data_IF_582445452135
#
_entry.id   IF_582445452135
#
_cell.length_a   1.000
_cell.length_b   1.000
_cell.length_c   1.000
_cell.angle_alpha   90.00
_cell.angle_beta   90.00
_cell.angle_gamma   90.00
#
_symmetry.space_group_name_H-M   'P 1'
#
loop_
_entity.id
_entity.type
_entity.pdbx_description
1 polymer ?
#
# COMPACT_ATOMS: atom_id res chain seq x y z
N UNK A 1 -27.48 21.40 -4.35
CA UNK A 1 -27.03 20.57 -5.59
C UNK A 1 -25.78 19.49 -4.96
N UNK A 2 -25.96 18.62 -5.67
CA UNK A 2 -25.01 17.55 -5.55
C UNK A 2 -23.73 17.53 -6.47
N UNK A 3 -22.83 17.63 -6.03
CA UNK A 3 -21.45 18.10 -6.83
C UNK A 3 -21.29 17.17 -6.99
N UNK A 4 -20.63 16.61 -8.33
CA UNK A 4 -20.67 14.84 -8.79
C UNK A 4 -18.65 15.22 -8.09
N UNK A 5 -18.91 13.82 -7.77
CA UNK A 5 -17.09 13.26 -7.58
C UNK A 5 -16.24 13.73 -8.31
N UNK A 6 -16.14 13.66 -9.77
CA UNK A 6 -15.11 14.62 -10.62
C UNK A 6 -15.27 16.16 -10.29
N UNK A 7 -15.93 16.77 -9.85
CA UNK A 7 -15.97 18.34 -9.63
C UNK A 7 -15.48 18.64 -8.14
N UNK A 8 -15.78 17.41 -6.87
CA UNK A 8 -15.05 17.55 -6.04
C UNK A 8 -13.40 17.09 -6.18
N UNK A 9 -12.75 16.70 -6.94
CA UNK A 9 -11.52 16.01 -7.12
C UNK A 9 -10.84 17.09 -7.62
N UNK A 10 -11.37 17.55 -8.73
CA UNK A 10 -10.50 18.35 -9.76
C UNK A 10 -10.99 19.44 -9.95
N UNK A 11 -12.16 20.28 -9.47
CA UNK A 11 -13.05 21.55 -10.01
C UNK A 11 -12.90 21.94 -10.56
N UNK A 12 -13.42 20.76 -11.90
CA UNK A 12 -13.50 21.17 -13.74
C UNK A 12 -14.82 20.84 -13.25
N UNK A 13 -15.29 20.82 -14.40
CA UNK A 13 -16.37 20.10 -15.54
C UNK A 13 -16.24 18.79 -15.82
N UNK A 14 -17.78 18.07 -15.09
CA UNK A 14 -17.15 16.55 -15.60
C UNK A 14 -16.98 16.14 -17.04
N UNK A 15 -16.11 15.39 -17.23
CA UNK A 15 -16.43 15.39 -18.46
C UNK A 15 -17.13 13.71 -18.71
N UNK A 16 -17.82 13.53 -20.36
CA UNK A 16 -18.49 12.20 -20.33
C UNK A 16 -17.86 11.25 -19.80
N UNK A 17 -18.62 10.53 -19.12
CA UNK A 17 -18.62 8.94 -18.55
C UNK A 17 -18.62 8.01 -19.25
N UNK A 18 -18.10 6.58 -19.06
CA UNK A 18 -18.08 6.02 -19.75
C UNK A 18 -18.07 4.84 -18.27
N UNK A 19 -19.67 3.69 -19.13
CA UNK A 19 -20.07 3.23 -18.25
C UNK A 19 -20.34 1.94 -18.88
N UNK A 20 -19.52 1.35 -19.93
CA UNK A 20 -19.25 0.27 -20.71
C UNK A 20 -18.51 -1.09 -19.85
N UNK A 21 -18.59 -2.07 -20.15
CA UNK A 21 -17.93 -3.19 -19.81
C UNK A 21 -16.52 -3.16 -21.56
N UNK A 22 -16.00 -2.70 -21.33
CA UNK A 22 -15.07 -2.41 -22.76
C UNK A 22 -13.30 -2.65 -22.18
N UNK A 23 -12.66 -2.28 -23.24
CA UNK A 23 -11.29 -2.43 -22.17
C UNK A 23 -11.03 -0.63 -23.21
N UNK A 24 -10.01 0.04 -22.37
CA UNK A 24 -9.87 1.61 -22.81
C UNK A 24 -8.65 1.78 -22.56
N UNK A 25 -8.12 2.26 -23.99
CA UNK A 25 -6.99 3.00 -24.25
C UNK A 25 -6.92 4.27 -24.46
N UNK A 26 -6.22 5.12 -24.08
CA UNK A 26 -6.70 6.65 -23.58
C UNK A 26 -5.27 7.24 -23.94
N UNK A 27 -5.19 7.96 -24.92
CA UNK A 27 -4.18 8.58 -25.07
C UNK A 27 -3.88 10.23 -25.28
N UNK A 28 -5.43 10.85 -24.25
CA UNK A 28 -5.51 11.98 -25.02
C UNK A 28 -6.59 12.69 -24.45
N UNK A 29 -6.94 13.58 -23.06
CA UNK A 29 -7.89 14.46 -23.08
C UNK A 29 -7.96 13.70 -21.37
N UNK A 30 -9.61 14.38 -20.83
CA UNK A 30 -9.92 14.05 -19.64
C UNK A 30 -10.55 12.31 -19.60
N UNK A 31 -10.17 11.21 -18.17
CA UNK A 31 -11.19 10.47 -18.53
C UNK A 31 -11.77 10.03 -17.43
N UNK A 32 -12.71 9.63 -17.23
CA UNK A 32 -14.10 9.09 -16.70
C UNK A 32 -14.59 7.92 -16.53
N UNK A 33 -14.04 7.00 -15.61
CA UNK A 33 -15.18 5.62 -15.91
C UNK A 33 -15.91 5.89 -14.39
N UNK A 34 -17.48 5.17 -14.71
CA UNK A 34 -17.92 4.95 -13.31
C UNK A 34 -19.16 3.92 -13.67
N UNK A 35 -19.42 3.27 -12.51
CA UNK A 35 -20.14 2.52 -12.69
C UNK A 35 -20.21 1.43 -13.27
N UNK A 36 -18.90 0.69 -13.17
CA UNK A 36 -18.89 -0.15 -14.29
C UNK A 36 -18.32 -1.28 -13.94
N UNK A 37 -18.86 -2.47 -14.21
CA UNK A 37 -18.05 -4.23 -13.70
C UNK A 37 -17.46 -4.24 -14.78
N UNK A 38 -15.91 -4.66 -14.96
CA UNK A 38 -15.09 -4.93 -15.69
C UNK A 38 -14.77 -6.46 -15.37
N UNK A 39 -15.17 -7.37 -16.36
CA UNK A 39 -15.19 -8.91 -16.38
C UNK A 39 -14.72 -9.68 -18.13
N UNK A 40 -14.37 -10.50 -18.38
CA UNK A 40 -14.16 -11.54 -19.21
C UNK A 40 -13.66 -10.42 -20.51
N UNK A 41 -13.14 -9.81 -19.98
CA UNK A 41 -12.12 -9.09 -21.82
C UNK A 41 -10.68 -9.54 -21.73
N UNK A 42 -10.11 -10.04 -21.31
CA UNK A 42 -8.80 -10.61 -21.55
C UNK A 42 -7.95 -10.25 -21.22
N UNK A 43 -6.71 -10.84 -21.76
CA UNK A 43 -5.54 -10.77 -21.13
C UNK A 43 -4.50 -9.51 -21.61
N UNK A 44 -5.22 -8.11 -21.94
CA UNK A 44 -4.42 -6.92 -22.14
C UNK A 44 -4.66 -5.93 -21.25
N UNK A 45 -4.91 -5.98 -19.88
CA UNK A 45 -5.58 -5.27 -18.95
C UNK A 45 -6.67 -4.63 -19.37
N UNK A 46 -7.26 -3.60 -18.55
CA UNK A 46 -8.62 -3.52 -18.90
C UNK A 46 -8.74 -1.54 -19.16
N UNK A 47 -7.53 -1.03 -18.54
CA UNK A 47 -7.68 0.85 -18.76
C UNK A 47 -6.23 1.21 -18.81
N UNK A 48 -6.11 1.65 -19.88
CA UNK A 48 -4.49 2.14 -20.36
C UNK A 48 -4.95 3.33 -20.26
N UNK A 49 -4.09 4.21 -19.56
CA UNK A 49 -4.06 5.55 -19.70
C UNK A 49 -2.10 5.98 -20.08
N UNK A 50 -2.19 6.81 -20.87
CA UNK A 50 -0.99 7.41 -21.50
C UNK A 50 -1.05 8.77 -22.07
N UNK A 51 -1.20 9.81 -21.35
CA UNK A 51 -1.65 11.41 -21.65
C UNK A 51 -0.65 12.41 -20.69
N UNK A 52 -0.22 13.27 -21.13
CA UNK A 52 0.37 14.62 -19.99
C UNK A 52 -1.15 15.56 -20.34
N UNK A 53 -0.94 15.90 -19.17
CA UNK A 53 -2.05 17.33 -18.66
C UNK A 53 -3.80 17.06 -18.89
N UNK A 54 -4.18 15.66 -18.36
CA UNK A 54 -4.96 15.29 -18.60
C UNK A 54 -5.67 14.71 -16.56
N UNK A 55 -6.74 14.49 -16.47
CA UNK A 55 -7.03 14.11 -15.25
C UNK A 55 -7.91 12.91 -15.81
N UNK A 56 -7.74 11.67 -14.69
CA UNK A 56 -8.53 10.97 -14.52
C UNK A 56 -9.33 10.24 -13.28
N UNK A 57 -10.61 9.43 -13.54
CA UNK A 57 -10.93 9.39 -12.36
C UNK A 57 -11.81 7.84 -12.60
N UNK A 58 -11.71 7.34 -11.98
CA UNK A 58 -12.13 5.27 -12.00
C UNK A 58 -13.04 5.50 -10.81
N UNK A 59 -14.22 5.80 -10.98
CA UNK A 59 -15.24 5.68 -9.49
C UNK A 59 -16.09 4.47 -9.80
N UNK A 60 -16.42 3.65 -8.52
CA UNK A 60 -17.39 2.65 -8.55
C UNK A 60 -17.32 1.72 -9.12
N UNK A 61 -16.10 1.17 -9.75
CA UNK A 61 -15.93 0.22 -10.41
C UNK A 61 -15.40 -0.97 -9.68
N UNK A 62 -15.82 -2.16 -10.62
CA UNK A 62 -15.56 -3.81 -10.32
C UNK A 62 -14.65 -4.04 -11.26
N UNK A 63 -13.31 -4.92 -10.82
CA UNK A 63 -12.71 -6.08 -11.52
C UNK A 63 -12.55 -7.22 -11.37
N UNK A 64 -12.98 -7.92 -12.41
CA UNK A 64 -13.40 -9.30 -11.61
C UNK A 64 -12.20 -9.78 -12.78
N UNK A 65 -11.24 -10.46 -12.45
CA UNK A 65 -9.82 -11.75 -12.88
C UNK A 65 -9.71 -11.36 -14.18
N UNK A 66 -9.22 -9.51 -14.42
CA UNK A 66 -8.84 -9.09 -14.69
C UNK A 66 -6.93 -9.48 -15.17
N UNK A 67 -6.44 -9.54 -16.09
CA UNK A 67 -4.89 -9.87 -16.59
C UNK A 67 -4.49 -9.39 -17.45
N UNK A 68 -3.30 -8.96 -17.33
CA UNK A 68 -2.14 -8.51 -18.09
C UNK A 68 -0.80 -9.02 -18.40
N UNK A 69 -0.41 -9.72 -19.72
CA UNK A 69 1.14 -9.78 -19.81
C UNK A 69 1.95 -8.97 -20.30
N UNK A 70 1.65 -7.74 -20.40
CA UNK A 70 2.43 -6.65 -21.03
C UNK A 70 3.61 -6.75 -19.79
N UNK A 71 4.99 -5.97 -19.95
CA UNK A 71 5.76 -5.69 -18.94
C UNK A 71 5.46 -4.45 -18.55
N UNK A 72 6.03 -4.52 -17.46
CA UNK A 72 5.99 -2.85 -16.46
C UNK A 72 4.05 -2.73 -16.62
N UNK A 73 3.35 -3.32 -16.69
CA UNK A 73 1.91 -2.76 -16.62
C UNK A 73 1.43 -2.99 -15.31
N UNK A 74 0.11 -2.70 -14.86
CA UNK A 74 -0.97 -2.87 -13.90
C UNK A 74 -1.53 -4.26 -14.59
N UNK A 75 -1.80 -5.20 -14.21
CA UNK A 75 -2.48 -6.46 -14.29
C UNK A 75 -4.35 -6.09 -14.66
N UNK A 76 -4.80 -4.87 -14.19
CA UNK A 76 -6.05 -4.26 -14.36
C UNK A 76 -6.23 -2.94 -14.91
N UNK A 77 -5.16 -1.92 -14.47
CA UNK A 77 -4.61 -0.56 -14.67
C UNK A 77 -3.74 0.09 -14.50
N UNK A 78 -3.51 0.07 -16.10
CA UNK A 78 -2.16 0.78 -16.36
C UNK A 78 -2.46 2.65 -16.57
N UNK A 79 -1.78 3.69 -16.19
CA UNK A 79 -1.66 4.82 -15.46
C UNK A 79 -0.53 5.36 -15.69
N UNK A 80 -0.19 6.29 -16.91
CA UNK A 80 1.23 7.36 -17.31
C UNK A 80 0.96 8.34 -17.63
N UNK A 81 1.95 9.46 -17.00
CA UNK A 81 2.11 10.78 -17.54
C UNK A 81 0.84 11.76 -16.90
N UNK A 82 -0.56 11.04 -16.63
CA UNK A 82 -1.86 11.80 -15.64
C UNK A 82 -1.99 12.11 -14.30
N UNK A 83 -2.93 12.95 -14.13
CA UNK A 83 -3.38 12.55 -12.77
C UNK A 83 -4.92 11.75 -12.55
N UNK A 84 -4.57 11.18 -11.38
CA UNK A 84 -5.57 10.18 -11.65
C UNK A 84 -6.34 10.04 -9.81
N UNK A 85 -6.97 9.58 -9.97
CA UNK A 85 -7.98 9.38 -8.97
C UNK A 85 -8.98 7.90 -9.28
N UNK A 86 -8.60 6.95 -8.14
CA UNK A 86 -9.34 5.78 -8.03
C UNK A 86 -10.58 5.48 -6.62
N UNK A 87 -11.50 5.86 -7.04
CA UNK A 87 -12.55 5.77 -5.69
C UNK A 87 -13.26 5.01 -5.77
N UNK A 88 -13.96 4.26 -4.59
CA UNK A 88 -14.47 2.98 -4.83
C UNK A 88 -14.81 2.22 -5.50
N UNK A 89 -13.55 1.40 -6.05
CA UNK A 89 -12.92 0.63 -6.69
C UNK A 89 -12.48 -1.03 -6.13
N UNK A 90 -13.45 -1.73 -6.75
CA UNK A 90 -13.08 -2.82 -5.94
C UNK A 90 -12.61 -3.86 -7.14
N UNK A 91 -11.47 -4.46 -6.43
CA UNK A 91 -10.97 -5.48 -7.51
C UNK A 91 -10.73 -7.17 -7.26
N UNK A 92 -11.33 -8.17 -7.88
CA UNK A 92 -11.29 -9.67 -7.40
C UNK A 92 -10.27 -10.52 -8.19
N UNK A 93 -9.45 -10.94 -7.95
CA UNK A 93 -8.19 -11.55 -9.16
C UNK A 93 -7.65 -11.19 -10.01
N UNK A 94 -6.84 -9.98 -9.90
CA UNK A 94 -6.19 -9.58 -10.77
C UNK A 94 -4.75 -10.10 -11.07
N UNK A 95 -4.47 -10.20 -12.34
CA UNK A 95 -3.11 -11.25 -12.26
C UNK A 95 -2.15 -10.37 -13.48
N UNK A 96 -0.49 -10.30 -13.29
CA UNK A 96 0.17 -9.65 -14.25
C UNK A 96 1.45 -10.89 -14.53
N UNK A 97 1.80 -10.82 -15.37
CA UNK A 97 3.29 -11.59 -15.55
C UNK A 97 4.62 -10.35 -15.51
N UNK A 98 4.29 -9.17 -15.49
CA UNK A 98 5.34 -8.12 -15.52
C UNK A 98 6.25 -8.24 -14.53
N UNK A 99 7.49 -8.43 -14.98
CA UNK A 99 8.26 -8.32 -13.44
C UNK A 99 8.64 -6.84 -12.93
N UNK A 100 8.53 -5.74 -13.21
CA UNK A 100 8.40 -4.80 -12.84
C UNK A 100 7.01 -3.96 -12.92
N UNK A 101 5.74 -4.85 -12.71
CA UNK A 101 4.40 -4.34 -12.68
C UNK A 101 3.54 -3.80 -11.41
N UNK A 102 1.98 -3.59 -11.45
CA UNK A 102 1.53 -3.74 -10.37
C UNK A 102 0.39 -5.00 -10.60
N UNK A 103 0.44 -5.61 -9.56
CA UNK A 103 -0.85 -6.95 -9.71
C UNK A 103 -2.39 -6.66 -9.99
N UNK A 104 -2.71 -5.05 -9.60
CA UNK A 104 -4.05 -4.86 -9.63
C UNK A 104 -3.60 -3.70 -10.91
N UNK A 105 -2.96 -2.47 -10.44
CA UNK A 105 -2.56 -1.14 -10.81
C UNK A 105 -1.08 -0.74 -10.39
N UNK A 106 -0.69 -0.33 -11.81
CA UNK A 106 0.67 0.86 -11.94
C UNK A 106 0.18 1.61 -12.67
N UNK A 107 0.76 2.76 -11.92
CA UNK A 107 0.40 4.36 -11.64
C UNK A 107 1.76 5.12 -11.65
N UNK A 108 2.02 5.40 -13.10
CA UNK A 108 3.34 6.56 -13.22
C UNK A 108 3.28 7.88 -13.48
N UNK A 109 3.19 8.60 -12.74
CA UNK A 109 2.97 10.40 -13.07
C UNK A 109 4.29 11.37 -13.63
N UNK A 110 4.00 11.40 -14.62
CA UNK A 110 4.93 12.30 -14.81
C UNK A 110 5.64 13.26 -13.74
N UNK A 111 6.63 13.34 -13.70
CA UNK A 111 7.64 14.45 -12.21
C UNK A 111 7.59 15.92 -12.13
N UNK A 112 5.71 16.03 -12.26
CA UNK A 112 5.65 17.14 -11.46
C UNK A 112 5.13 16.76 -10.01
N UNK A 113 5.86 17.55 -9.33
CA UNK A 113 5.66 17.30 -7.63
C UNK A 113 4.47 18.32 -7.09
N UNK A 114 3.90 18.72 -7.93
CA UNK A 114 2.21 19.01 -8.07
C UNK A 114 1.01 17.94 -7.86
N UNK A 115 1.11 16.78 -9.01
CA UNK A 115 0.44 16.03 -9.40
C UNK A 115 -0.20 15.27 -8.07
N UNK A 116 -1.51 15.29 -7.56
CA UNK A 116 -2.03 14.56 -6.77
C UNK A 116 -2.78 13.46 -7.08
N UNK A 117 -2.23 12.17 -6.80
CA UNK A 117 -2.80 10.72 -7.31
C UNK A 117 -4.04 10.40 -5.95
N UNK A 118 -5.12 10.06 -6.00
CA UNK A 118 -6.27 10.29 -4.85
C UNK A 118 -6.64 8.62 -4.99
N UNK A 119 -6.18 8.09 -4.06
CA UNK A 119 -6.65 6.20 -4.11
C UNK A 119 -7.85 6.29 -2.48
N UNK A 120 -9.16 6.34 -2.74
CA UNK A 120 -9.85 5.91 -1.24
C UNK A 120 -10.69 5.02 -2.26
N UNK A 121 -11.25 4.08 -0.78
CA UNK A 121 -12.55 3.23 -0.56
C UNK A 121 -11.90 2.05 -1.72
N UNK A 122 -10.90 1.53 -1.91
CA UNK A 122 -10.52 0.65 -2.15
C UNK A 122 -10.56 -0.82 -2.10
N UNK A 123 -11.40 -1.68 -2.31
CA UNK A 123 -11.01 -2.96 -2.07
C UNK A 123 -10.40 -4.26 -2.73
N UNK A 124 -9.10 -4.28 -2.41
CA UNK A 124 -8.49 -5.06 -3.15
C UNK A 124 -7.93 -6.70 -3.10
N UNK A 125 -8.79 -7.83 -3.43
CA UNK A 125 -8.89 -8.72 -2.96
C UNK A 125 -8.52 -10.09 -4.12
N UNK A 126 -7.49 -11.16 -3.66
CA UNK A 126 -6.75 -12.63 -4.14
C UNK A 126 -6.30 -11.97 -4.90
N UNK A 127 -5.78 -11.01 -5.15
CA UNK A 127 -4.87 -11.06 -6.58
C UNK A 127 -3.87 -12.48 -7.05
N UNK A 128 -2.95 -11.86 -7.75
CA UNK A 128 -2.77 -13.18 -8.45
C UNK A 128 -2.17 -14.23 -7.69
N UNK A 129 -3.37 -15.12 -8.30
CA UNK A 129 -3.98 -16.41 -8.20
C UNK A 129 -2.48 -17.34 -8.96
N UNK A 130 -1.63 -18.01 -8.32
CA UNK A 130 -0.97 -18.80 -9.26
C UNK A 130 0.10 -17.78 -9.55
N UNK A 131 0.95 -18.69 -8.86
CA UNK A 131 2.86 -18.39 -8.23
C UNK A 131 3.41 -18.16 -10.38
N UNK A 132 3.33 -16.20 -10.52
CA UNK A 132 4.16 -15.97 -11.36
C UNK A 132 4.50 -14.64 -11.05
N UNK A 133 6.02 -14.43 -11.80
CA UNK A 133 7.00 -13.43 -11.17
C UNK A 133 6.48 -12.11 -10.87
N UNK A 134 6.43 -11.16 -10.54
CA UNK A 134 6.53 -10.06 -10.05
C UNK A 134 6.18 -9.33 -9.17
N UNK A 135 5.94 -7.90 -9.20
CA UNK A 135 6.17 -6.74 -8.53
C UNK A 135 4.79 -6.11 -8.08
N UNK A 136 4.70 -5.87 -6.69
CA UNK A 136 3.47 -5.05 -5.84
C UNK A 136 2.07 -5.58 -5.81
N UNK A 137 1.33 -5.81 -5.10
CA UNK A 137 -0.09 -5.64 -5.58
C UNK A 137 -1.08 -3.85 -6.02
N UNK A 138 -0.21 -3.01 -5.61
CA UNK A 138 -0.32 -1.69 -6.43
C UNK A 138 1.34 -0.89 -6.29
N UNK A 139 1.50 -0.75 -7.68
CA UNK A 139 2.72 0.08 -7.69
C UNK A 139 3.03 1.59 -7.90
N UNK A 140 2.91 2.84 -7.35
CA UNK A 140 3.08 3.82 -7.92
C UNK A 140 4.62 4.14 -8.28
N UNK A 141 4.55 5.50 -8.91
CA UNK A 141 6.04 5.75 -9.37
C UNK A 141 5.77 7.32 -9.66
N UNK A 142 6.51 8.11 -8.92
CA UNK A 142 6.45 9.65 -8.87
C UNK A 142 4.80 10.43 -8.45
N UNK A 143 5.23 11.36 -7.98
CA UNK A 143 3.74 12.53 -7.92
C UNK A 143 3.43 12.12 -6.29
N UNK A 144 2.65 12.86 -6.09
CA UNK A 144 1.51 13.15 -4.66
C UNK A 144 0.93 11.99 -4.60
N UNK A 145 0.62 11.27 -3.15
CA UNK A 145 -0.10 10.33 -3.15
C UNK A 145 -0.90 10.51 -2.22
N UNK A 146 -2.73 10.58 -2.20
CA UNK A 146 -3.37 10.66 -0.92
C UNK A 146 -3.93 9.08 -1.03
N UNK A 147 -3.48 8.13 -0.47
CA UNK A 147 -4.17 6.90 -0.13
C UNK A 147 -4.96 6.86 1.32
N UNK A 148 -6.62 6.31 0.87
CA UNK A 148 -7.25 6.94 2.43
C UNK A 148 -8.09 5.52 2.21
N UNK A 149 -8.66 5.08 3.31
CA UNK A 149 -9.60 3.98 3.45
C UNK A 149 -9.73 2.76 2.39
N UNK A 150 -8.76 2.17 2.46
CA UNK A 150 -8.40 1.13 1.83
C UNK A 150 -8.21 -0.45 2.23
N UNK A 151 -8.59 -1.31 1.65
CA UNK A 151 -8.43 -2.54 2.02
C UNK A 151 -7.95 -3.90 1.15
N UNK A 152 -6.68 -3.87 1.37
CA UNK A 152 -5.66 -5.04 0.72
C UNK A 152 -5.48 -6.21 1.18
N UNK A 153 -5.94 -7.26 0.79
CA UNK A 153 -6.62 -8.99 1.56
C UNK A 153 -6.08 -9.62 0.57
N UNK A 154 -5.78 -10.70 1.19
CA UNK A 154 -5.68 -12.19 0.24
C UNK A 154 -4.52 -12.06 -0.54
N UNK A 155 -3.99 -11.02 -1.13
CA UNK A 155 -3.08 -10.86 -2.27
C UNK A 155 -2.01 -11.69 -2.25
N UNK A 156 -1.40 -12.23 -3.24
CA UNK A 156 -0.47 -13.40 -3.45
C UNK A 156 0.75 -12.55 -4.21
N UNK A 157 2.24 -12.17 -4.11
CA UNK A 157 2.92 -11.44 -5.14
C UNK A 157 4.12 -12.12 -4.85
N UNK A 158 5.09 -12.60 -5.70
CA UNK A 158 6.52 -13.03 -5.12
C UNK A 158 7.28 -11.81 -4.38
N UNK A 159 6.93 -10.47 -4.88
CA UNK A 159 8.32 -9.57 -4.03
C UNK A 159 7.13 -8.66 -3.01
N UNK A 160 6.26 -7.24 -3.69
CA UNK A 160 5.48 -7.21 -2.39
C UNK A 160 4.26 -7.51 -2.67
N UNK A 161 3.75 -7.64 -1.82
CA UNK A 161 2.43 -8.08 -1.55
C UNK A 161 1.07 -7.07 -1.70
N UNK A 162 1.15 -5.95 -1.08
CA UNK A 162 0.84 -4.90 -1.20
C UNK A 162 0.63 -3.72 -1.76
N UNK A 163 1.23 -2.61 -1.05
CA UNK A 163 1.99 -1.82 -1.82
C UNK A 163 3.45 -1.08 -2.48
N UNK A 164 3.75 -0.76 -3.33
CA UNK A 164 5.16 -0.53 -3.71
C UNK A 164 4.98 1.15 -3.96
N UNK A 165 5.85 1.41 -3.32
CA UNK A 165 5.89 3.40 -3.62
C UNK A 165 7.05 4.02 -3.82
N UNK A 166 7.55 4.63 -4.88
CA UNK A 166 8.95 5.25 -5.11
C UNK A 166 8.39 6.15 -5.69
N UNK A 167 10.19 6.97 -5.44
CA UNK A 167 9.94 8.40 -5.22
C UNK A 167 8.98 9.35 -5.66
N UNK A 168 8.24 9.07 -4.98
CA UNK A 168 6.86 9.69 -4.10
C UNK A 168 6.71 9.91 -2.74
N UNK A 169 6.36 11.53 -2.70
CA UNK A 169 5.65 11.80 -1.11
C UNK A 169 4.08 11.90 -0.86
N UNK A 170 3.30 11.64 0.03
CA UNK A 170 2.27 11.99 0.35
C UNK A 170 1.78 10.96 2.09
N UNK A 171 0.51 10.07 1.78
CA UNK A 171 -0.06 9.84 2.96
C UNK A 171 -0.88 8.08 2.72
N UNK A 172 -0.78 7.91 3.62
CA UNK A 172 -1.46 6.15 3.93
C UNK A 172 -2.28 6.10 5.43
N UNK A 173 -3.97 6.54 4.96
CA UNK A 173 -4.28 7.00 6.18
C UNK A 173 -5.45 5.51 6.21
N UNK A 174 -6.05 4.97 7.49
CA UNK A 174 -7.05 3.88 7.72
C UNK A 174 -7.01 3.01 6.56
N UNK A 175 -6.12 2.61 6.42
CA UNK A 175 -6.45 1.08 5.48
C UNK A 175 -5.52 -0.22 6.53
N UNK A 176 -6.09 -0.98 5.80
CA UNK A 176 -6.31 -2.42 6.25
C UNK A 176 -5.56 -3.52 5.23
N UNK A 177 -4.11 -4.18 5.39
CA UNK A 177 -4.20 -5.43 5.02
C UNK A 177 -3.37 -6.53 5.92
N UNK A 178 -4.36 -7.29 5.40
CA UNK A 178 -4.91 -8.50 5.99
C UNK A 178 -4.44 -9.80 5.46
N UNK A 179 -4.13 -10.84 5.43
CA UNK A 179 -3.86 -12.33 4.72
C UNK A 179 -3.12 -12.24 3.60
N UNK A 180 -2.06 -11.24 3.09
CA UNK A 180 -1.23 -10.87 2.27
C UNK A 180 -0.09 -12.10 1.83
N UNK A 181 0.18 -12.81 1.18
CA UNK A 181 1.27 -13.74 1.10
C UNK A 181 2.33 -12.85 -0.43
N UNK A 182 3.57 -12.91 0.44
CA UNK A 182 5.06 -12.81 -0.77
C UNK A 182 5.77 -13.23 0.20
N UNK A 183 7.02 -13.45 -1.03
CA UNK A 183 8.19 -14.35 -1.35
C UNK A 183 9.22 -13.25 -0.34
N UNK A 184 9.47 -11.75 -0.46
CA UNK A 184 9.70 -10.85 -0.35
C UNK A 184 9.55 -9.96 1.03
N UNK A 185 8.20 -9.27 0.53
CA UNK A 185 7.99 -7.97 1.32
C UNK A 185 6.40 -7.61 1.53
N UNK A 186 6.04 -6.70 2.48
CA UNK A 186 4.44 -6.46 2.09
C UNK A 186 4.41 -5.36 1.31
N UNK A 187 5.12 -4.13 1.87
CA UNK A 187 5.71 -2.54 1.35
C UNK A 187 6.76 -2.61 1.10
N UNK A 188 6.93 -1.70 0.17
CA UNK A 188 8.50 -1.03 -0.06
C UNK A 188 7.67 0.55 -0.12
N UNK A 189 9.54 0.86 0.50
CA UNK A 189 9.17 2.80 0.16
C UNK A 189 10.51 3.54 -0.43
N UNK A 190 10.43 3.94 -1.44
CA UNK A 190 11.78 4.41 -1.85
C UNK A 190 11.92 6.04 -1.87
N UNK A 191 12.86 6.55 -1.53
CA UNK A 191 13.27 8.18 -1.67
C UNK A 191 12.55 9.07 -0.71
N UNK A 192 11.23 8.98 -0.60
CA UNK A 192 10.72 10.53 -0.09
C UNK A 192 9.87 10.01 1.06
N UNK A 193 9.30 11.04 1.59
CA UNK A 193 8.40 11.27 2.31
C UNK A 193 7.45 10.81 2.96
N UNK A 194 7.03 9.45 3.42
CA UNK A 194 5.75 8.97 3.72
C UNK A 194 4.97 8.94 5.35
N UNK A 195 3.44 9.74 4.83
CA UNK A 195 2.96 9.23 6.38
C UNK A 195 1.87 7.99 6.49
N UNK A 196 2.28 6.90 7.29
CA UNK A 196 1.17 6.34 7.19
C UNK A 196 0.19 6.33 8.57
N UNK A 197 -0.60 6.64 8.70
CA UNK A 197 -1.58 7.22 9.54
C UNK A 197 -2.89 5.77 9.85
N UNK A 198 -3.06 5.20 11.10
CA UNK A 198 -3.95 4.38 11.24
C UNK A 198 -4.01 3.10 10.21
N UNK A 199 -2.84 2.30 10.02
CA UNK A 199 -2.69 1.59 9.19
C UNK A 199 -3.16 -0.12 10.54
N UNK A 200 -3.84 -0.88 9.63
CA UNK A 200 -4.25 -2.17 10.42
C UNK A 200 -3.20 -3.20 9.09
N UNK A 201 -2.20 -4.07 9.95
CA UNK A 201 -1.60 -4.60 8.92
C UNK A 201 -1.53 -6.46 9.36
N UNK A 202 -2.64 -7.09 9.30
CA UNK A 202 -2.35 -8.64 10.07
C UNK A 202 -2.57 -9.80 9.24
N UNK A 203 -2.08 -10.83 10.03
CA UNK A 203 -2.27 -12.31 9.74
C UNK A 203 -1.46 -11.90 8.02
N UNK A 204 -0.63 -11.40 7.97
CA UNK A 204 0.37 -11.55 6.52
C UNK A 204 1.48 -12.56 6.82
N UNK A 205 2.01 -13.02 5.75
CA UNK A 205 2.97 -14.23 5.44
C UNK A 205 4.07 -13.87 4.41
N UNK A 206 5.42 -13.52 4.75
CA UNK A 206 6.65 -13.35 4.00
C UNK A 206 7.43 -14.63 4.20
N UNK A 207 7.37 -15.22 3.11
CA UNK A 207 8.28 -16.32 3.07
C UNK A 207 9.63 -16.89 2.93
N UNK A 208 10.55 -15.87 2.21
CA UNK A 208 12.02 -15.85 1.48
C UNK A 208 12.61 -14.89 2.63
N UNK A 209 13.69 -15.29 2.74
CA UNK A 209 14.72 -14.69 3.25
C UNK A 209 15.37 -13.68 2.09
N UNK A 210 15.09 -12.46 1.49
CA UNK A 210 15.76 -11.89 0.84
C UNK A 210 17.00 -11.13 1.52
N UNK A 211 18.01 -11.75 1.15
CA UNK A 211 19.39 -11.46 2.18
C UNK A 211 19.80 -9.82 2.25
N UNK A 212 19.52 -9.44 1.08
CA UNK A 212 20.19 -7.94 1.03
C UNK A 212 19.07 -7.44 1.67
N UNK A 213 17.20 -7.72 1.66
CA UNK A 213 16.49 -6.87 2.28
C UNK A 213 15.32 -7.79 2.86
N UNK A 214 15.66 -8.42 4.28
CA UNK A 214 15.44 -9.55 4.70
C UNK A 214 13.68 -8.55 5.53
N UNK A 215 13.43 -8.06 5.26
CA UNK A 215 12.19 -6.83 6.26
C UNK A 215 10.48 -6.93 5.19
N UNK A 216 9.43 -7.05 6.14
CA UNK A 216 8.25 -7.46 5.51
C UNK A 216 8.10 -5.94 5.37
N UNK A 217 8.66 -4.66 5.44
CA UNK A 217 8.08 -3.27 5.43
C UNK A 217 9.37 -2.70 4.99
N UNK A 218 9.59 -2.56 3.79
CA UNK A 218 11.10 -1.73 3.12
C UNK A 218 10.80 0.04 3.52
N UNK A 219 11.78 0.28 4.02
CA UNK A 219 11.63 1.72 4.02
C UNK A 219 13.51 2.13 3.39
N UNK A 220 13.27 2.58 2.30
CA UNK A 220 14.61 3.04 1.40
C UNK A 220 14.74 4.74 1.08
N UNK A 221 16.05 4.94 1.36
CA UNK A 221 16.43 6.27 1.26
C UNK A 221 15.52 7.65 1.70
N UNK A 222 14.71 7.13 2.45
CA UNK A 222 13.74 8.69 2.72
C UNK A 222 13.36 8.55 4.30
N UNK A 223 12.31 9.22 5.01
CA UNK A 223 11.72 9.08 5.67
C UNK A 223 9.95 8.63 5.98
N UNK A 224 9.81 7.44 7.04
CA UNK A 224 8.44 6.99 6.89
C UNK A 224 8.08 6.94 8.47
N UNK A 225 6.99 7.74 8.47
CA UNK A 225 6.19 7.97 9.68
C UNK A 225 5.17 7.32 10.33
N UNK A 226 5.08 6.06 11.18
CA UNK A 226 3.93 5.23 11.49
C UNK A 226 3.29 5.98 12.53
N UNK A 227 1.59 6.13 12.51
CA UNK A 227 1.02 6.85 13.72
C UNK A 227 -0.10 5.99 13.66
N UNK A 228 -0.69 5.92 15.28
CA UNK A 228 -1.61 4.98 15.62
C UNK A 228 -2.05 4.05 14.59
N UNK A 229 -1.02 3.10 14.14
CA UNK A 229 -0.50 1.75 13.01
C UNK A 229 -0.65 0.78 14.07
N UNK A 230 -1.37 -0.78 13.51
CA UNK A 230 -1.86 -1.85 14.25
C UNK A 230 -0.73 -2.64 13.81
N UNK A 231 0.40 -3.47 13.99
CA UNK A 231 0.76 -4.94 13.53
C UNK A 231 0.46 -6.06 14.34
N UNK A 232 0.04 -7.09 13.75
CA UNK A 232 -0.79 -8.10 14.14
C UNK A 232 -1.16 -9.37 14.06
N UNK A 233 -0.18 -10.66 14.77
CA UNK A 233 -0.17 -11.99 14.09
C UNK A 233 0.66 -12.06 12.54
N UNK A 234 1.40 -11.32 12.28
CA UNK A 234 2.25 -11.56 10.76
C UNK A 234 3.10 -12.53 10.99
N UNK A 235 3.19 -12.91 10.19
CA UNK A 235 4.25 -14.17 10.38
C UNK A 235 5.64 -14.15 9.27
N UNK A 236 6.77 -13.06 9.56
CA UNK A 236 7.82 -12.91 8.77
C UNK A 236 8.69 -14.01 9.11
N UNK A 237 8.51 -15.60 9.35
CA UNK A 237 10.03 -16.19 8.83
C UNK A 237 10.72 -15.59 9.88
N UNK A 238 11.46 -15.89 9.13
CA UNK A 238 13.53 -15.34 9.92
C UNK A 238 13.40 -13.95 9.09
N UNK A 239 12.66 -13.07 8.76
CA UNK A 239 12.46 -11.63 8.12
C UNK A 239 12.32 -10.55 9.42
N UNK A 240 12.38 -9.42 9.50
CA UNK A 240 12.05 -8.72 10.06
C UNK A 240 10.97 -8.09 9.48
N UNK A 241 10.42 -6.77 10.93
CA UNK A 241 9.13 -6.34 10.53
C UNK A 241 9.19 -4.79 9.49
N UNK A 242 10.70 -4.58 9.97
CA UNK A 242 11.15 -2.89 9.72
C UNK A 242 12.08 -3.03 8.80
N UNK A 243 12.55 -2.61 7.77
CA UNK A 243 13.70 -2.27 7.80
C UNK A 243 14.02 -0.83 7.07
N UNK A 244 15.10 -0.46 7.14
CA UNK A 244 15.65 0.74 6.74
C UNK A 244 17.31 1.41 6.33
N UNK A 245 17.00 0.87 4.50
CA UNK A 245 18.22 1.63 4.25
C UNK A 245 18.11 2.82 3.67
N UNK A 246 19.72 3.47 4.50
CA UNK A 246 19.70 4.90 4.72
C UNK A 246 18.38 5.58 4.58
N UNK A 247 17.35 5.36 5.20
CA UNK A 247 15.90 6.06 5.57
C UNK A 247 16.38 5.87 7.12
N UNK A 248 14.92 6.91 7.78
CA UNK A 248 14.70 7.29 8.61
C UNK A 248 12.79 6.47 9.50
N UNK A 249 12.55 5.68 10.41
CA UNK A 249 11.40 5.19 10.82
C UNK A 249 10.75 6.21 12.02
N UNK A 250 9.82 6.38 11.68
CA UNK A 250 9.50 6.53 12.97
C UNK A 250 7.85 6.24 13.98
N UNK A 251 7.90 5.65 14.69
CA UNK A 251 6.82 4.99 15.77
C UNK A 251 6.04 5.74 16.35
N UNK A 252 4.82 5.80 16.59
CA UNK A 252 4.38 6.97 17.54
C UNK A 252 2.94 6.15 17.33
N UNK A 253 2.56 5.74 18.52
CA UNK A 253 1.17 5.59 19.14
C UNK A 253 0.89 4.18 18.71
N UNK A 254 1.62 3.37 17.90
CA UNK A 254 1.61 2.17 17.44
C UNK A 254 1.51 0.44 18.37
N UNK A 255 1.04 -0.55 17.95
CA UNK A 255 0.85 -1.29 18.49
C UNK A 255 1.07 -2.66 17.78
N UNK A 256 2.35 -3.31 18.16
CA UNK A 256 2.83 -4.29 17.82
C UNK A 256 2.74 -5.70 18.56
N UNK A 257 1.66 -6.65 17.65
CA UNK A 257 1.42 -8.09 18.85
C UNK A 257 1.93 -8.95 17.56
N UNK A 258 2.77 -9.86 18.28
CA UNK A 258 3.53 -11.09 17.57
C UNK A 258 2.87 -12.27 18.43
N UNK A 259 2.81 -13.22 17.55
CA UNK A 259 2.29 -14.73 18.15
C UNK A 259 3.97 -15.57 18.17
N UNK A 260 4.65 -15.03 17.52
CA UNK A 260 6.59 -15.62 17.64
C UNK A 260 6.77 -14.45 19.29
N UNK A 261 7.23 -15.26 19.94
CA UNK A 261 8.36 -14.78 21.26
C UNK A 261 9.87 -13.06 20.99
N UNK A 262 9.65 -13.40 19.55
CA UNK A 262 10.92 -12.40 18.72
C UNK A 262 10.41 -11.16 17.30
N UNK A 263 10.23 -9.99 18.23
CA UNK A 263 9.80 -8.99 17.10
C UNK A 263 11.47 -8.80 16.52
N UNK A 264 11.78 -8.97 15.02
CA UNK A 264 12.99 -8.66 14.59
C UNK A 264 12.81 -7.47 13.94
N UNK A 265 13.74 -6.28 14.28
CA UNK A 265 13.53 -5.00 13.52
C UNK A 265 14.94 -4.86 12.53
N UNK A 266 15.48 -4.23 11.34
CA UNK A 266 16.44 -4.65 10.89
C UNK A 266 17.16 -3.25 10.65
N UNK A 267 18.85 -3.02 10.55
CA UNK A 267 19.09 -1.64 10.14
C UNK A 267 18.52 -0.55 10.09
N UNK A 268 18.54 1.21 10.64
CA UNK A 268 18.16 2.13 10.72
C UNK A 268 18.32 2.53 12.02
N UNK A 269 17.95 4.26 11.81
CA UNK A 269 17.27 5.27 12.83
C UNK A 269 16.12 4.89 13.35
N UNK A 270 15.66 4.58 14.76
CA UNK A 270 14.23 4.57 15.23
C UNK A 270 13.81 5.37 16.13
N UNK A 271 13.51 6.26 16.31
CA UNK A 271 12.69 7.49 17.23
C UNK A 271 11.45 7.00 17.77
N UNK A 272 10.95 7.01 18.62
CA UNK A 272 10.04 6.72 19.48
C UNK A 272 9.23 7.79 21.03
N UNK A 273 8.82 8.48 20.97
CA UNK A 273 7.57 9.98 22.13
C UNK A 273 6.85 8.99 22.91
N UNK A 274 7.31 8.44 24.12
CA UNK A 274 6.05 8.28 25.19
C UNK A 274 5.00 7.56 24.73
N UNK A 275 4.29 6.83 26.10
CA UNK A 275 4.81 5.39 26.69
C UNK A 275 3.87 3.98 26.55
N UNK A 276 4.22 2.88 26.71
CA UNK A 276 3.40 2.27 26.83
C UNK A 276 3.35 0.85 26.15
N UNK A 277 4.94 0.41 25.68
CA UNK A 277 5.42 -1.49 25.22
C UNK A 277 5.05 -2.19 23.68
N UNK A 278 5.79 -2.39 23.27
CA UNK A 278 6.40 -3.40 23.53
C UNK A 278 7.89 -3.93 23.88
N UNK A 279 8.31 -5.24 23.64
CA UNK A 279 9.86 -5.35 23.44
C UNK A 279 10.17 -5.51 22.21
N UNK A 280 10.86 -4.56 21.82
CA UNK A 280 11.55 -4.98 20.67
C UNK A 280 12.89 -5.25 21.01
N UNK A 281 13.18 -6.54 20.47
CA UNK A 281 14.31 -6.81 20.24
C UNK A 281 14.98 -6.27 18.60
N UNK A 282 15.85 -5.28 19.13
CA UNK A 282 16.80 -4.68 17.89
C UNK A 282 17.99 -5.12 18.16
N UNK A 283 17.75 -6.50 17.10
CA UNK A 283 19.09 -7.22 16.30
C UNK A 283 20.04 -5.80 15.16
N UNK A 284 20.10 -5.23 15.90
CA UNK A 284 21.12 -4.45 15.10
C UNK A 284 22.51 -5.12 14.86
N UNK A 285 22.51 -5.48 13.84
CA UNK A 285 24.22 -6.05 13.20
C UNK A 285 24.92 -5.49 12.65
N UNK A 286 26.08 -5.26 13.79
CA UNK A 286 27.40 -4.30 13.54
C UNK A 286 26.87 -3.05 14.21
N UNK A 287 28.09 -3.07 14.89
CA UNK A 287 28.13 -1.94 15.95
C UNK A 287 28.91 -0.83 15.59
N UNK A 288 28.90 -0.56 13.93
CA UNK A 288 30.38 0.13 13.65
C UNK A 288 29.63 1.31 12.72
N UNK A 289 28.26 1.36 12.76
CA UNK A 289 27.37 2.65 11.92
C UNK A 289 26.34 3.24 13.04
N UNK A 290 26.75 3.22 13.98
CA UNK A 290 26.03 4.01 15.53
C UNK A 290 26.54 5.06 15.72
N UNK A 291 27.05 5.94 15.08
CA UNK A 291 27.55 7.20 15.79
C UNK A 291 26.17 7.50 16.96
N UNK A 292 27.05 7.51 18.22
CA UNK A 292 25.98 7.86 19.64
C UNK A 292 24.73 8.55 19.19
N UNK A 293 23.52 8.59 19.40
CA UNK A 293 22.67 8.53 20.08
C UNK A 293 22.07 7.33 20.55
N UNK A 294 21.83 6.95 21.65
CA UNK A 294 21.35 5.72 22.15
C UNK A 294 19.42 6.04 22.98
N UNK A 295 18.97 4.86 22.12
CA UNK A 295 17.43 5.00 22.60
C UNK A 295 16.90 3.94 24.14
N UNK A 296 16.28 4.57 24.95
CA UNK A 296 16.06 3.38 26.30
C UNK A 296 14.97 2.93 26.09
N UNK A 297 14.57 1.66 26.98
CA UNK A 297 13.84 1.00 26.45
C UNK A 297 13.04 0.61 28.40
N UNK A 298 12.08 0.70 28.50
CA UNK A 298 11.19 -0.14 30.14
C UNK A 298 10.07 -0.16 29.74
N UNK A 299 9.86 -1.84 30.83
CA UNK A 299 8.69 -2.93 30.29
C UNK A 299 8.28 -2.99 31.69
N UNK A 300 6.91 -3.76 31.45
CA UNK A 300 5.55 -4.50 32.44
C UNK A 300 4.26 -4.82 31.39
N UNK A 301 4.29 -6.04 31.51
CA UNK A 301 3.24 -7.04 30.63
C UNK A 301 1.75 -6.87 31.07
N UNK A 302 0.44 -6.80 29.90
CA UNK A 302 -0.73 -7.53 29.45
C UNK A 302 -1.10 -8.35 28.72
N UNK A 303 -1.62 -9.51 29.14
CA UNK A 303 -1.87 -10.62 28.32
C UNK A 303 -3.05 -10.30 27.74
N UNK A 304 -3.00 -10.85 25.92
CA UNK A 304 -3.87 -10.79 25.32
C UNK A 304 -5.58 -10.42 25.32
N UNK A 305 -5.87 -11.07 26.63
CA UNK A 305 -7.67 -11.17 26.67
C UNK A 305 -8.43 -9.62 27.13
N UNK A 306 -7.27 -8.80 27.68
CA UNK A 306 -7.71 -7.34 27.79
C UNK A 306 -7.96 -6.41 26.72
N UNK A 307 -6.77 -6.60 26.02
CA UNK A 307 -6.65 -5.95 24.47
C UNK A 307 -8.19 -6.23 23.49
N UNK A 308 -8.75 -7.23 23.90
CA UNK A 308 -9.66 -7.35 22.73
C UNK A 308 -10.83 -6.75 23.26
N UNK A 309 -10.89 -6.55 24.09
CA UNK A 309 -12.47 -5.86 24.80
C UNK A 309 -12.49 -4.20 24.85
N UNK A 310 -10.95 -3.82 25.28
CA UNK A 310 -10.71 -2.01 24.84
C UNK A 310 -10.88 -1.95 23.39
N UNK A 311 -10.50 -2.36 22.71
CA UNK A 311 -10.45 -2.26 20.76
C UNK A 311 -12.11 -2.26 20.49
N UNK A 312 -12.98 -3.71 20.36
CA UNK A 312 -14.16 -3.48 20.14
C UNK A 312 -15.08 -2.12 20.71
N UNK A 313 -14.54 -1.73 21.54
CA UNK A 313 -15.02 -0.58 22.72
C UNK A 313 -15.15 0.41 21.94
N UNK A 314 -13.91 1.08 21.75
CA UNK A 314 -13.20 2.24 20.69
C UNK A 314 -13.72 1.71 19.09
N UNK A 315 -13.60 0.88 18.53
CA UNK A 315 -14.05 0.67 17.17
C UNK A 315 -15.99 0.78 17.16
N UNK A 316 -17.07 0.27 17.89
CA UNK A 316 -17.92 0.22 18.36
C UNK A 316 -18.06 2.04 18.38
N UNK A 317 -17.43 2.93 18.97
CA UNK A 317 -17.99 4.62 19.52
C UNK A 317 -17.20 5.19 17.85
N UNK A 318 -16.26 4.69 17.15
CA UNK A 318 -16.23 5.06 16.10
C UNK A 318 -16.85 5.02 15.05
N UNK A 319 -17.66 3.67 15.15
CA UNK A 319 -18.42 3.70 13.87
C UNK A 319 -20.30 3.92 14.09
N UNK A 320 -20.25 4.50 15.53
CA UNK A 320 -21.41 5.30 16.34
C UNK A 320 -21.15 6.64 15.98
N UNK A 321 -20.20 7.48 15.64
CA UNK A 321 -19.71 8.70 15.11
C UNK A 321 -19.81 8.92 13.48
#
# INVERSE_FOLDING_TARGET
MHHSEWEDIYHTNEPQSNTTNQKYNVNSGDFYANKVVFHSLGDSGVIYLDFANGNSLISSCTFLNSSNTGDQQGGSITIKNCQSALRKVCSIGSKSTAGNGGRFSRIEVANDANSLNYYSEMSIFNNNQGYISGYNGIYILNGRISFTKNNLTKNSCKYNSAIGIESTHGKVNYSFFDDNKSDSRLIMQIFQEIHYNSLIISNNTVKIVDYRFPEMIDCSEGKSFFENCYFVNNNQGPNYLFGAFSATIALSKCLIVSNNTKIHSGPGTFKTECPQQPEIVLDLYSTECCPGNVYQIYSNIITASKIYSSFMSNLNDALQS
#
